data_IF_379531653186
#
_entry.id   IF_379531653186
#
_cell.length_a   1.000
_cell.length_b   1.000
_cell.length_c   1.000
_cell.angle_alpha   90.00
_cell.angle_beta   90.00
_cell.angle_gamma   90.00
#
_symmetry.space_group_name_H-M   'P 1'
#
loop_
_entity.id
_entity.type
_entity.pdbx_description
1 polymer ?
#
# COMPACT_ATOMS: atom_id res chain seq x y z
N UNK A 1 15.45 9.98 31.64
CA UNK A 1 15.90 10.23 30.16
C UNK A 1 15.97 9.07 28.93
N UNK A 2 14.51 8.57 29.14
CA UNK A 2 14.77 7.93 27.50
C UNK A 2 14.44 8.41 26.46
N UNK A 3 16.13 7.81 25.57
CA UNK A 3 16.26 8.24 24.34
C UNK A 3 15.90 6.79 23.37
N UNK A 4 14.12 7.56 22.58
CA UNK A 4 13.78 6.32 21.75
C UNK A 4 14.87 6.33 20.35
N UNK A 5 16.08 5.82 20.26
CA UNK A 5 16.52 5.86 18.87
C UNK A 5 15.41 5.17 17.88
N UNK A 6 15.26 5.85 16.87
CA UNK A 6 14.27 5.41 15.82
C UNK A 6 15.88 4.60 14.86
N UNK A 7 15.28 3.63 14.75
CA UNK A 7 15.66 2.38 14.24
C UNK A 7 15.62 3.27 12.42
N UNK A 8 16.75 3.10 11.77
CA UNK A 8 16.73 4.01 10.42
C UNK A 8 17.02 2.43 9.52
N UNK A 9 15.61 2.45 9.47
CA UNK A 9 15.08 0.65 8.47
C UNK A 9 15.79 0.92 7.38
N UNK A 10 16.59 0.24 6.77
CA UNK A 10 17.63 0.75 5.84
C UNK A 10 16.43 0.05 4.64
N UNK A 11 15.95 1.43 3.74
CA UNK A 11 15.05 1.16 2.98
C UNK A 11 15.84 0.94 1.86
N UNK A 12 15.24 -0.63 1.44
CA UNK A 12 15.36 -1.31 0.21
C UNK A 12 15.40 -0.46 -1.09
N UNK A 13 15.85 -0.55 -2.06
CA UNK A 13 15.53 0.47 -3.23
C UNK A 13 15.65 -0.86 -4.00
N UNK A 14 14.56 -0.41 -5.38
CA UNK A 14 14.56 -1.28 -6.57
C UNK A 14 14.16 -0.18 -7.73
N UNK A 15 14.33 -1.12 -8.80
CA UNK A 15 13.64 -0.25 -10.39
C UNK A 15 12.46 -1.13 -10.81
N UNK A 16 11.74 -0.34 -11.36
CA UNK A 16 10.83 -0.72 -12.62
C UNK A 16 11.19 -1.17 -13.42
N UNK A 17 11.16 -2.99 -13.77
CA UNK A 17 11.53 -3.47 -14.97
C UNK A 17 10.32 -3.66 -16.22
N UNK A 18 9.40 -3.74 -15.91
CA UNK A 18 7.80 -4.23 -16.43
C UNK A 18 6.66 -3.47 -15.94
N UNK A 19 6.03 -2.84 -16.92
CA UNK A 19 4.53 -2.17 -16.87
C UNK A 19 3.45 -2.86 -18.06
N UNK A 20 2.71 -3.35 -17.20
CA UNK A 20 0.86 -4.06 -17.76
C UNK A 20 0.13 -3.50 -17.17
N UNK A 21 -0.26 -2.51 -17.78
CA UNK A 21 -1.52 -1.87 -16.68
C UNK A 21 -1.36 -1.22 -15.78
N UNK A 22 -2.15 -1.88 -15.01
CA UNK A 22 -1.40 -1.43 -13.30
C UNK A 22 -0.78 -2.81 -12.58
N UNK A 23 -0.34 -3.41 -13.54
CA UNK A 23 0.78 -4.72 -12.66
C UNK A 23 1.92 -4.38 -13.14
N UNK A 24 2.70 -3.74 -12.47
CA UNK A 24 3.74 -3.43 -12.41
C UNK A 24 5.36 -4.18 -11.56
N UNK A 25 5.97 -4.72 -12.41
CA UNK A 25 7.34 -6.24 -12.21
C UNK A 25 8.67 -4.87 -11.75
N UNK A 26 9.10 -5.30 -10.46
CA UNK A 26 9.72 -3.94 -9.59
C UNK A 26 11.11 -5.76 -9.12
N UNK A 27 12.33 -5.03 -9.65
CA UNK A 27 13.29 -5.44 -8.92
C UNK A 27 14.12 -5.00 -7.77
N UNK A 28 14.57 -5.63 -6.98
CA UNK A 28 15.57 -5.56 -5.70
C UNK A 28 16.42 -6.63 -5.87
N UNK A 29 17.42 -6.09 -5.13
CA UNK A 29 18.66 -6.54 -4.64
C UNK A 29 18.33 -7.82 -4.07
N UNK A 30 18.67 -9.30 -4.19
CA UNK A 30 18.37 -10.10 -3.64
C UNK A 30 18.80 -10.51 -2.55
N UNK A 31 19.10 -9.73 -1.68
CA UNK A 31 19.15 -9.62 0.13
C UNK A 31 17.91 -8.83 0.45
N UNK A 32 17.18 -8.31 -0.27
CA UNK A 32 16.37 -6.77 0.29
C UNK A 32 15.12 -6.85 -0.38
N UNK A 33 14.54 -8.19 -0.83
CA UNK A 33 13.19 -8.29 -1.83
C UNK A 33 12.35 -8.21 -0.57
N UNK A 34 11.58 -6.92 -0.97
CA UNK A 34 9.89 -6.83 -0.58
C UNK A 34 9.15 -7.86 -0.06
N UNK A 35 8.47 -8.18 1.30
CA UNK A 35 7.83 -9.54 1.46
C UNK A 35 6.48 -8.91 0.50
N UNK A 36 5.81 -10.23 0.24
CA UNK A 36 3.91 -10.18 -0.19
C UNK A 36 3.72 -9.07 0.84
N UNK A 37 2.62 -7.87 0.10
CA UNK A 37 2.00 -7.17 0.80
C UNK A 37 2.57 -5.76 1.33
N UNK A 38 3.76 -5.46 1.25
CA UNK A 38 4.57 -4.63 1.82
C UNK A 38 4.26 -3.45 0.18
N UNK A 39 4.36 -2.13 0.93
CA UNK A 39 3.94 -1.48 0.12
C UNK A 39 5.26 -0.37 -0.54
N UNK A 40 5.30 -0.20 -1.71
CA UNK A 40 6.22 0.12 -2.28
C UNK A 40 5.95 1.71 -3.04
N UNK A 41 7.06 2.80 -2.44
CA UNK A 41 6.67 4.03 -3.33
C UNK A 41 7.26 4.18 -4.37
N UNK A 42 6.80 4.07 -5.62
CA UNK A 42 7.90 5.43 -6.92
C UNK A 42 8.50 6.92 -6.73
N UNK A 43 9.67 6.48 -6.88
CA UNK A 43 10.14 7.90 -6.77
C UNK A 43 8.86 9.19 -7.46
N UNK A 44 9.25 10.45 -7.61
CA UNK A 44 8.06 11.55 -7.46
C UNK A 44 6.21 11.27 -6.79
N UNK A 45 6.44 10.14 -5.95
CA UNK A 45 5.50 9.88 -4.82
C UNK A 45 4.14 9.85 -5.14
N UNK A 46 3.74 9.58 -6.36
CA UNK A 46 2.49 9.74 -6.96
C UNK A 46 1.94 8.91 -6.74
N UNK A 47 2.37 7.57 -6.72
CA UNK A 47 2.34 6.25 -6.92
C UNK A 47 2.43 5.53 -6.05
N UNK A 48 1.45 4.62 -5.09
CA UNK A 48 1.70 3.49 -4.77
C UNK A 48 1.40 1.83 -4.90
N UNK A 49 2.27 1.10 -4.63
CA UNK A 49 2.29 0.13 -5.40
C UNK A 49 2.10 -1.10 -4.41
N UNK A 50 1.35 -2.01 -4.55
CA UNK A 50 1.27 -3.25 -3.17
C UNK A 50 1.75 -4.64 -3.97
N UNK A 51 3.27 -5.40 -2.98
CA UNK A 51 3.47 -6.25 -3.27
C UNK A 51 2.26 -7.63 -3.63
N UNK A 52 2.40 -8.47 -4.48
CA UNK A 52 1.10 -9.08 -4.65
C UNK A 52 2.16 -10.40 -4.63
N UNK A 53 3.32 -10.60 -5.27
CA UNK A 53 3.86 -11.94 -5.12
C UNK A 53 5.51 -11.75 -5.74
N UNK A 54 6.44 -12.73 -4.87
CA UNK A 54 7.41 -12.54 -5.58
C UNK A 54 7.87 -14.01 -6.72
N UNK A 55 8.58 -13.66 -7.94
CA UNK A 55 8.42 -14.31 -8.85
C UNK A 55 9.67 -14.61 -8.94
N UNK A 56 11.14 -14.28 -8.12
CA UNK A 56 12.14 -15.06 -7.98
C UNK A 56 13.46 -14.15 -9.10
N UNK A 57 14.34 -14.01 -8.46
CA UNK A 57 15.60 -13.19 -9.14
C UNK A 57 15.19 -11.97 -8.26
N UNK A 58 15.32 -11.79 -7.47
CA UNK A 58 15.04 -10.47 -6.90
C UNK A 58 13.47 -9.44 -7.25
N UNK A 59 12.90 -9.73 -8.25
CA UNK A 59 11.66 -9.33 -9.16
C UNK A 59 10.51 -9.69 -8.29
N UNK A 60 9.58 -8.61 -7.77
CA UNK A 60 8.47 -9.25 -7.15
C UNK A 60 7.32 -8.35 -8.29
N UNK A 61 6.19 -9.01 -8.13
CA UNK A 61 5.08 -8.59 -8.92
C UNK A 61 4.20 -7.66 -7.99
N UNK A 62 3.75 -6.46 -8.29
CA UNK A 62 3.14 -5.74 -7.50
C UNK A 62 1.75 -4.86 -8.25
N UNK A 63 1.14 -4.06 -7.79
CA UNK A 63 0.05 -3.78 -8.60
C UNK A 63 -0.36 -2.41 -7.88
N UNK A 64 -0.58 -1.53 -9.15
CA UNK A 64 -0.67 0.26 -8.64
C UNK A 64 -1.46 0.22 -8.30
N UNK A 65 -1.48 1.38 -6.67
CA UNK A 65 -2.90 1.64 -6.02
C UNK A 65 -3.39 2.90 -6.89
N UNK A 66 -2.83 3.33 -7.74
CA UNK A 66 -3.43 4.84 -8.83
C UNK A 66 -3.40 4.60 -10.44
N UNK A 67 -2.97 5.75 -11.08
CA UNK A 67 -3.30 6.03 -11.93
C UNK A 67 -1.60 5.35 -12.42
N UNK A 68 -1.09 4.87 -13.43
CA UNK A 68 0.32 4.13 -14.06
C UNK A 68 0.73 5.32 -15.31
N UNK A 69 0.00 5.80 -15.15
CA UNK A 69 0.43 7.22 -16.23
C UNK A 69 1.49 7.68 -15.72
N UNK A 70 2.80 8.10 -16.49
CA UNK A 70 3.92 8.94 -15.83
C UNK A 70 5.20 7.66 -15.70
N UNK A 71 4.53 6.28 -15.59
CA UNK A 71 5.56 5.24 -14.83
C UNK A 71 6.18 4.71 -16.20
N UNK A 72 7.30 4.68 -16.26
CA UNK A 72 8.31 4.31 -17.11
C UNK A 72 9.37 3.26 -16.41
N UNK A 73 10.09 2.31 -17.59
CA UNK A 73 11.22 0.95 -17.05
C UNK A 73 12.24 2.33 -15.95
N UNK A 74 13.01 1.63 -15.32
CA UNK A 74 13.77 1.57 -14.41
C UNK A 74 13.99 2.88 -13.77
N UNK A 75 12.82 3.89 -13.40
CA UNK A 75 12.25 4.38 -12.17
C UNK A 75 12.92 3.46 -10.95
N UNK A 76 13.11 4.74 -9.63
CA UNK A 76 13.46 4.28 -8.50
C UNK A 76 12.76 3.98 -7.70
N UNK A 77 12.07 2.88 -6.94
CA UNK A 77 11.18 2.43 -6.44
C UNK A 77 11.83 2.01 -5.08
N UNK A 78 10.83 2.41 -3.61
CA UNK A 78 11.24 1.95 -2.49
C UNK A 78 10.48 1.40 -1.56
N UNK A 79 11.18 0.48 -0.87
CA UNK A 79 10.05 -0.27 0.05
C UNK A 79 9.93 0.13 1.56
N UNK A 80 8.64 0.31 1.67
CA UNK A 80 8.35 1.02 3.12
C UNK A 80 8.56 0.00 4.12
N UNK A 81 8.98 -1.05 3.77
CA UNK A 81 9.26 -2.25 4.95
C UNK A 81 7.75 -2.84 5.58
N UNK A 82 6.40 -1.84 5.27
CA UNK A 82 5.14 -2.16 5.75
C UNK A 82 3.92 -2.51 4.68
N UNK A 83 2.81 -2.98 4.90
CA UNK A 83 1.89 -2.90 4.51
C UNK A 83 0.67 -1.57 4.34
N UNK A 84 0.21 -0.87 2.95
CA UNK A 84 -0.50 -0.57 3.20
C UNK A 84 -0.98 -0.12 4.30
N UNK A 85 -1.26 1.41 4.97
CA UNK A 85 -2.24 1.31 6.36
C UNK A 85 -3.07 2.50 5.88
N UNK A 86 -4.58 2.35 6.26
CA UNK A 86 -5.51 3.09 6.28
C UNK A 86 -6.26 3.05 6.79
N UNK A 87 -6.65 4.93 7.66
CA UNK A 87 -6.76 4.94 8.77
C UNK A 87 -8.09 4.17 9.12
N UNK A 88 -8.75 3.60 10.05
CA UNK A 88 -10.25 3.49 10.52
C UNK A 88 -10.62 3.56 11.80
N UNK A 89 -12.30 3.78 12.12
CA UNK A 89 -12.69 3.81 13.29
C UNK A 89 -14.09 4.71 13.33
N UNK A 90 -14.75 5.35 14.04
CA UNK A 90 -15.46 5.98 14.02
C UNK A 90 -15.33 7.54 13.48
N UNK A 91 -14.40 7.83 13.39
CA UNK A 91 -13.74 9.23 12.93
C UNK A 91 -14.15 9.20 11.37
N UNK A 92 -13.62 7.74 10.75
CA UNK A 92 -13.67 7.83 9.15
C UNK A 92 -15.10 7.69 8.77
N UNK A 93 -16.30 7.43 9.50
CA UNK A 93 -17.47 7.19 9.49
C UNK A 93 -18.29 8.59 8.62
N UNK A 94 -18.72 8.46 7.53
CA UNK A 94 -19.64 9.63 6.91
C UNK A 94 -18.53 10.43 5.85
N UNK A 95 -17.22 9.44 5.64
CA UNK A 95 -16.06 10.28 5.16
C UNK A 95 -15.75 9.82 3.66
N UNK A 96 -15.47 9.80 2.87
CA UNK A 96 -15.41 9.41 1.29
C UNK A 96 -13.44 9.62 1.56
N UNK A 97 -13.05 8.46 1.24
CA UNK A 97 -11.70 8.27 1.54
C UNK A 97 -11.27 7.22 0.20
N UNK A 98 -10.05 7.77 -0.09
CA UNK A 98 -9.23 6.71 -1.45
C UNK A 98 -8.57 5.58 -1.26
N UNK A 99 -7.88 4.57 -1.46
CA UNK A 99 -8.06 3.74 -0.95
C UNK A 99 -6.40 3.28 -0.61
N UNK A 100 -5.65 4.10 -0.67
CA UNK A 100 -4.69 5.06 -0.03
C UNK A 100 -4.60 5.62 1.80
N UNK A 101 -6.17 5.64 1.96
CA UNK A 101 -6.67 6.50 3.17
C UNK A 101 -6.49 7.90 2.97
N UNK A 102 -6.66 8.78 2.22
CA UNK A 102 -6.17 10.29 1.83
C UNK A 102 -7.47 9.99 1.76
N UNK A 103 -8.11 11.46 2.77
CA UNK A 103 -8.83 12.56 3.11
C UNK A 103 -9.47 13.31 1.87
N UNK A 104 -10.43 13.64 1.44
CA UNK A 104 -10.77 15.03 0.31
C UNK A 104 -10.57 16.01 1.45
N UNK A 105 -10.59 15.91 2.87
CA UNK A 105 -11.09 17.12 3.52
C UNK A 105 -10.60 17.10 4.90
N UNK A 106 -10.25 18.85 5.01
CA UNK A 106 -9.43 18.91 6.51
C UNK A 106 -9.01 17.79 7.36
N UNK A 107 -7.91 17.39 8.16
CA UNK A 107 -7.04 16.30 8.91
C UNK A 107 -7.73 16.43 9.83
N UNK A 108 -8.42 15.39 9.86
CA UNK A 108 -8.66 14.70 11.50
C UNK A 108 -7.68 14.10 12.01
N UNK A 109 -7.18 14.13 13.24
CA UNK A 109 -6.48 12.78 13.60
C UNK A 109 -6.81 11.59 13.41
N UNK A 110 -6.49 10.65 12.49
CA UNK A 110 -7.12 9.62 12.92
C UNK A 110 -6.07 7.89 13.33
N UNK A 111 -6.44 7.34 13.37
CA UNK A 111 -5.94 6.08 13.98
C UNK A 111 -5.54 5.13 12.64
N UNK A 112 -4.21 4.84 12.36
CA UNK A 112 -4.39 4.19 11.02
C UNK A 112 -4.18 2.52 11.63
N UNK A 113 -4.57 1.71 10.69
CA UNK A 113 -4.63 0.25 10.89
C UNK A 113 -3.74 -0.36 9.87
N UNK A 114 -2.72 -1.13 9.73
CA UNK A 114 -2.75 -2.24 8.34
C UNK A 114 -4.09 -3.01 7.81
N UNK A 115 -4.03 -2.40 6.76
CA UNK A 115 -5.47 -2.66 6.14
C UNK A 115 -4.81 -3.24 4.34
N UNK A 116 -4.99 -4.94 4.20
CA UNK A 116 -4.59 -5.55 3.19
C UNK A 116 -6.01 -5.44 2.41
N UNK A 117 -5.66 -4.41 1.38
CA UNK A 117 -6.34 -4.55 0.43
C UNK A 117 -7.09 -5.81 -0.58
N UNK A 118 -5.89 -6.81 -0.56
CA UNK A 118 -6.74 -7.60 -1.51
C UNK A 118 -6.97 -9.03 -0.53
N UNK A 119 -6.81 -9.09 0.77
CA UNK A 119 -7.49 -10.30 1.85
C UNK A 119 -8.83 -9.67 2.49
N UNK A 120 -8.70 -8.68 2.66
CA UNK A 120 -10.22 -8.01 3.32
C UNK A 120 -11.58 -8.18 2.50
N UNK A 121 -11.08 -8.47 1.07
CA UNK A 121 -12.78 -9.12 0.52
C UNK A 121 -12.65 -10.26 1.02
N UNK A 122 -11.60 -11.18 1.34
CA UNK A 122 -11.89 -12.93 1.62
C UNK A 122 -12.25 -12.53 3.64
N UNK A 123 -11.94 -12.10 4.18
CA UNK A 123 -12.07 -11.50 6.05
C UNK A 123 -13.30 -10.67 5.89
N UNK A 124 -13.96 -10.22 5.35
CA UNK A 124 -15.30 -9.72 5.17
C UNK A 124 -16.22 -10.84 5.34
N UNK A 125 -16.32 -12.15 4.80
CA UNK A 125 -17.08 -13.21 4.71
C UNK A 125 -16.60 -13.82 6.28
N UNK A 126 -15.90 -13.79 7.22
CA UNK A 126 -15.57 -14.01 8.40
C UNK A 126 -16.34 -13.46 9.35
N UNK A 127 -16.34 -11.88 9.53
CA UNK A 127 -17.25 -11.65 10.42
C UNK A 127 -17.66 -10.36 10.07
N UNK A 128 -19.22 -10.55 9.48
CA UNK A 128 -20.08 -9.52 8.62
C UNK A 128 -20.44 -7.94 9.90
N UNK A 129 -20.19 -8.69 11.08
CA UNK A 129 -20.53 -7.08 11.91
C UNK A 129 -19.53 -6.02 11.99
N UNK A 130 -18.59 -6.19 12.14
CA UNK A 130 -17.30 -5.50 12.30
C UNK A 130 -16.60 -4.70 10.76
N UNK A 131 -16.53 -5.26 9.65
CA UNK A 131 -16.16 -5.20 8.45
C UNK A 131 -16.85 -3.70 7.48
N UNK A 132 -18.51 -4.28 8.17
CA UNK A 132 -19.59 -3.46 7.79
C UNK A 132 -19.37 -1.69 8.22
N UNK A 133 -18.65 -1.75 9.46
CA UNK A 133 -18.60 -0.50 10.38
C UNK A 133 -17.28 0.43 9.80
N UNK A 134 -16.34 -0.66 9.23
CA UNK A 134 -14.86 -0.23 9.43
C UNK A 134 -14.35 0.07 7.61
N UNK A 135 -14.65 -0.25 6.85
CA UNK A 135 -14.62 -0.53 5.25
C UNK A 135 -16.11 -0.05 4.68
N UNK A 136 -16.94 0.05 4.81
CA UNK A 136 -18.23 0.86 4.25
C UNK A 136 -17.82 2.18 3.50
N UNK A 137 -16.83 3.08 4.29
CA UNK A 137 -16.37 4.27 3.08
C UNK A 137 -15.12 4.00 2.21
N UNK A 138 -14.52 2.66 2.33
CA UNK A 138 -13.79 2.22 1.12
C UNK A 138 -14.29 1.63 -0.23
N UNK A 139 -15.39 1.03 0.38
CA UNK A 139 -16.25 0.23 -0.67
C UNK A 139 -17.19 0.54 -1.60
N UNK A 140 -17.17 1.84 -1.00
CA UNK A 140 -18.36 2.55 -1.89
C UNK A 140 -17.55 3.32 -3.14
N UNK A 141 -16.02 3.53 -3.94
CA UNK A 141 -15.40 3.99 -4.63
C UNK A 141 -15.75 2.55 -5.54
N UNK A 142 -15.66 1.38 -5.44
CA UNK A 142 -15.92 0.04 -6.65
C UNK A 142 -17.39 -0.37 -6.96
N UNK A 143 -18.60 0.42 -6.86
CA UNK A 143 -19.57 0.38 -7.01
C UNK A 143 -19.94 1.77 -7.85
#
# INVERSE_FOLDING_TARGET
MSTTSAQSVKQASGKVVEIIGAVVDVEFPRGAVPKVYDALLVEGGEITLEVQQQLGDGIVRSIAMGTTEGLRRGLQVTNTGEAIQVPVGTKTLGRIMDVLGRLSMKKARLVKKRVYLFTELLLLLKNKQQAKNCLKPVLKLLT
#
